data_IF_266259661524
#
_entry.id   IF_266259661524
#
_cell.length_a   1.000
_cell.length_b   1.000
_cell.length_c   1.000
_cell.angle_alpha   90.00
_cell.angle_beta   90.00
_cell.angle_gamma   90.00
#
_symmetry.space_group_name_H-M   'P 1'
#
loop_
_entity.id
_entity.type
_entity.pdbx_description
1 polymer ?
#
# COMPACT_ATOMS: atom_id res chain seq x y z
N UNK A 1 -25.58 -23.72 12.84
CA UNK A 1 -25.46 -22.49 11.06
C UNK A 1 -26.67 -21.79 11.73
N UNK A 2 -25.93 -20.41 11.30
CA UNK A 2 -26.97 -18.98 11.92
C UNK A 2 -27.55 -19.06 10.27
N UNK A 3 -28.70 -19.31 10.43
CA UNK A 3 -29.67 -18.39 9.42
C UNK A 3 -29.40 -17.52 8.50
N UNK A 4 -29.06 -17.39 7.55
CA UNK A 4 -28.58 -16.03 6.43
C UNK A 4 -30.44 -15.37 7.20
N UNK A 5 -29.92 -13.67 7.29
CA UNK A 5 -31.44 -13.25 6.88
C UNK A 5 -32.00 -13.03 5.53
N UNK A 6 -33.28 -13.33 5.01
CA UNK A 6 -34.34 -12.98 4.11
C UNK A 6 -34.10 -11.76 3.98
N UNK A 7 -33.81 -10.70 3.30
CA UNK A 7 -33.91 -9.82 2.85
C UNK A 7 -34.76 -9.43 1.03
N UNK A 8 -35.94 -8.98 0.93
CA UNK A 8 -36.63 -8.38 -0.49
C UNK A 8 -36.68 -7.42 -0.13
N UNK A 9 -37.05 -6.98 -1.94
CA UNK A 9 -38.09 -6.28 -2.24
C UNK A 9 -39.49 -6.54 -3.03
N UNK A 10 -39.26 -7.59 -2.89
CA UNK A 10 -40.82 -8.44 -2.77
C UNK A 10 -41.80 -8.17 -1.34
N UNK A 11 -42.98 -8.29 -1.35
CA UNK A 11 -43.71 -8.32 -0.27
C UNK A 11 -44.07 -9.62 0.16
N UNK A 12 -43.13 -10.35 -0.55
CA UNK A 12 -43.42 -12.68 -0.10
C UNK A 12 -42.60 -12.66 -0.11
N UNK A 13 -42.04 -13.85 0.65
CA UNK A 13 -41.02 -15.15 0.22
C UNK A 13 -41.69 -16.20 -0.47
N UNK A 14 -41.07 -16.97 -1.41
CA UNK A 14 -41.88 -17.72 -1.83
C UNK A 14 -41.74 -19.18 -0.98
N UNK A 15 -42.59 -19.92 -1.19
CA UNK A 15 -42.71 -21.09 -0.63
C UNK A 15 -42.61 -20.77 1.34
N UNK A 16 -42.75 -19.72 1.32
CA UNK A 16 -43.31 -19.55 3.28
C UNK A 16 -44.08 -18.35 3.56
N UNK A 17 -44.96 -19.23 4.29
CA UNK A 17 -46.35 -17.84 4.99
C UNK A 17 -45.28 -17.33 5.77
N UNK A 18 -46.45 -15.89 5.68
CA UNK A 18 -46.23 -14.57 6.96
C UNK A 18 -46.12 -14.96 7.94
N UNK A 19 -46.14 -15.29 9.43
CA UNK A 19 -46.72 -15.65 10.39
C UNK A 19 -47.03 -14.76 11.27
N UNK A 20 -46.20 -13.29 11.48
CA UNK A 20 -46.34 -12.11 11.90
C UNK A 20 -45.60 -10.85 11.42
N UNK A 21 -46.17 -9.89 11.30
CA UNK A 21 -45.77 -8.37 11.03
C UNK A 21 -45.04 -7.66 12.22
N UNK A 22 -43.57 -7.32 12.49
CA UNK A 22 -43.08 -7.57 13.50
C UNK A 22 -42.92 -5.84 13.57
N UNK A 23 -43.31 -4.83 12.80
CA UNK A 23 -43.05 -3.84 12.28
C UNK A 23 -42.15 -3.18 11.29
N UNK A 24 -41.85 -1.61 11.15
CA UNK A 24 -41.49 -1.01 9.97
C UNK A 24 -39.72 -1.27 10.80
N UNK A 25 -39.06 -1.12 10.05
CA UNK A 25 -37.46 -0.88 10.37
C UNK A 25 -37.11 0.06 9.29
N UNK A 26 -35.86 0.99 9.42
CA UNK A 26 -35.31 1.67 8.54
C UNK A 26 -34.02 2.21 8.62
N UNK A 27 -33.25 2.69 7.86
CA UNK A 27 -32.07 3.20 8.31
C UNK A 27 -31.45 4.57 7.44
N UNK A 28 -30.92 4.88 8.03
CA UNK A 28 -30.75 6.51 6.73
C UNK A 28 -28.94 6.83 6.90
N UNK A 29 -28.09 6.75 5.71
CA UNK A 29 -26.98 7.48 5.71
C UNK A 29 -26.75 8.85 4.89
N UNK A 30 -26.28 10.46 5.84
CA UNK A 30 -26.01 11.42 4.93
C UNK A 30 -24.49 11.18 4.58
N UNK A 31 -24.69 11.91 3.25
CA UNK A 31 -23.44 11.96 2.74
C UNK A 31 -22.91 13.07 2.23
N UNK A 32 -21.78 13.70 3.10
CA UNK A 32 -21.62 15.27 3.35
C UNK A 32 -20.47 15.64 1.81
N UNK A 33 -20.60 17.26 1.72
CA UNK A 33 -19.77 17.66 0.22
C UNK A 33 -18.69 17.31 -0.33
N UNK A 34 -17.93 16.89 0.65
CA UNK A 34 -16.25 16.85 1.12
C UNK A 34 -16.30 15.11 -0.05
N UNK A 35 -17.23 14.52 0.15
CA UNK A 35 -17.21 13.20 -0.70
C UNK A 35 -17.59 13.45 -1.32
N UNK A 36 -18.89 14.03 -2.23
CA UNK A 36 -19.60 14.76 -3.06
C UNK A 36 -18.36 15.30 -4.55
N UNK A 37 -17.51 16.13 -3.61
CA UNK A 37 -16.21 16.64 -4.50
C UNK A 37 -15.55 15.45 -5.52
N UNK A 38 -15.43 14.60 -4.79
CA UNK A 38 -14.92 13.02 -5.22
C UNK A 38 -15.72 12.50 -6.29
N UNK A 39 -17.36 12.58 -6.14
CA UNK A 39 -17.85 11.63 -6.83
C UNK A 39 -17.73 12.34 -8.19
N UNK A 40 -18.40 13.67 -8.29
CA UNK A 40 -18.00 14.99 -9.80
C UNK A 40 -17.32 15.04 -10.12
N UNK A 41 -15.99 14.93 -9.47
CA UNK A 41 -14.42 14.75 -10.18
C UNK A 41 -14.47 13.10 -11.47
N UNK A 42 -14.64 12.37 -10.67
CA UNK A 42 -14.83 11.02 -11.44
C UNK A 42 -16.47 10.83 -12.33
N UNK A 43 -17.04 11.81 -12.21
CA UNK A 43 -18.04 11.68 -13.25
C UNK A 43 -18.25 12.52 -14.49
N UNK A 44 -16.99 13.79 -14.48
CA UNK A 44 -16.76 14.75 -15.85
C UNK A 44 -16.07 14.18 -16.99
N UNK A 45 -15.81 12.90 -16.78
CA UNK A 45 -14.38 11.85 -17.63
C UNK A 45 -15.09 10.78 -18.78
N UNK A 46 -16.43 10.83 -18.21
CA UNK A 46 -17.35 9.33 -18.24
C UNK A 46 -18.83 9.56 -19.12
N UNK A 47 -19.08 9.65 -20.24
CA UNK A 47 -20.23 9.61 -20.76
C UNK A 47 -20.77 8.05 -20.73
N UNK A 48 -21.31 7.71 -19.61
CA UNK A 48 -21.79 6.54 -19.68
C UNK A 48 -20.78 5.11 -19.64
N UNK A 49 -20.01 5.23 -18.62
CA UNK A 49 -19.74 4.10 -18.55
C UNK A 49 -19.30 3.51 -16.97
N UNK A 50 -19.58 2.49 -16.29
CA UNK A 50 -19.06 2.25 -15.09
C UNK A 50 -17.79 2.89 -13.87
N UNK A 51 -18.29 4.10 -13.72
CA UNK A 51 -17.23 4.55 -13.09
C UNK A 51 -16.29 3.86 -11.11
N UNK A 52 -15.22 2.93 -11.43
CA UNK A 52 -15.44 2.32 -10.31
C UNK A 52 -15.02 2.66 -8.80
N UNK A 53 -14.84 3.58 -8.82
CA UNK A 53 -14.48 4.66 -7.50
C UNK A 53 -16.01 5.19 -7.05
N UNK A 54 -16.67 5.53 -7.75
CA UNK A 54 -18.18 5.92 -7.85
C UNK A 54 -18.92 4.66 -6.73
N UNK A 55 -18.70 3.57 -7.97
CA UNK A 55 -19.77 2.06 -7.73
C UNK A 55 -19.22 1.54 -6.85
N UNK A 56 -17.50 1.68 -6.36
CA UNK A 56 -16.95 0.86 -4.92
C UNK A 56 -17.77 1.52 -3.70
N UNK A 57 -17.73 3.10 -3.67
CA UNK A 57 -18.07 3.91 -2.48
C UNK A 57 -19.51 3.72 -2.41
N UNK A 58 -20.78 3.81 -3.19
CA UNK A 58 -21.94 3.31 -3.52
C UNK A 58 -22.42 1.71 -2.59
N UNK A 59 -21.46 1.00 -3.30
CA UNK A 59 -21.43 -0.48 -2.55
C UNK A 59 -21.12 -0.29 -1.08
N UNK A 60 -19.93 0.08 -0.79
CA UNK A 60 -20.11 0.43 0.53
C UNK A 60 -20.78 1.18 1.44
N UNK A 61 -21.81 1.82 0.74
CA UNK A 61 -23.01 3.13 1.37
C UNK A 61 -24.74 1.92 1.42
N UNK A 62 -24.30 0.76 0.54
CA UNK A 62 -25.51 0.09 0.28
C UNK A 62 -24.99 -1.31 1.27
N UNK A 63 -24.37 -1.81 1.20
CA UNK A 63 -23.67 -2.39 2.67
C UNK A 63 -23.94 -2.45 3.99
N UNK A 64 -23.73 -1.23 4.08
CA UNK A 64 -23.89 -0.74 5.39
C UNK A 64 -25.24 -0.57 5.57
N UNK A 65 -26.19 -0.26 5.04
CA UNK A 65 -27.92 -0.02 4.51
C UNK A 65 -28.31 -1.41 5.34
N UNK A 66 -27.89 -2.16 4.61
CA UNK A 66 -28.21 -3.57 4.67
C UNK A 66 -27.60 -3.95 6.20
N UNK A 67 -26.79 -3.94 6.18
CA UNK A 67 -26.40 -4.49 7.68
C UNK A 67 -27.12 -4.02 9.23
N UNK A 68 -27.23 -2.89 9.13
CA UNK A 68 -28.02 -2.11 9.71
C UNK A 68 -29.54 -2.54 10.02
N UNK A 69 -29.90 -2.97 8.71
CA UNK A 69 -31.25 -3.53 8.70
C UNK A 69 -31.47 -4.71 9.27
N UNK A 70 -30.35 -5.47 8.82
CA UNK A 70 -30.42 -7.12 9.06
C UNK A 70 -30.04 -6.87 10.79
N UNK A 71 -29.34 -5.92 11.42
CA UNK A 71 -29.38 -6.01 13.05
C UNK A 71 -30.84 -5.77 13.81
N UNK A 72 -30.80 -4.92 13.16
CA UNK A 72 -32.77 -4.11 13.76
C UNK A 72 -33.31 -5.75 13.29
N UNK A 73 -33.81 -6.25 12.27
CA UNK A 73 -34.70 -6.91 12.22
C UNK A 73 -33.98 -8.27 13.30
N UNK A 74 -33.03 -8.54 13.41
CA UNK A 74 -32.64 -10.10 14.44
C UNK A 74 -32.89 -9.27 15.75
N UNK A 75 -32.98 -7.71 15.91
CA UNK A 75 -33.30 -7.70 17.40
C UNK A 75 -34.35 -7.74 17.86
N UNK A 76 -35.31 -7.75 16.83
CA UNK A 76 -36.86 -8.22 16.90
C UNK A 76 -36.73 -9.64 16.73
N UNK A 77 -36.24 -10.46 16.56
CA UNK A 77 -36.20 -11.43 16.26
C UNK A 77 -37.22 -12.40 15.25
N UNK A 78 -36.75 -11.23 14.05
CA UNK A 78 -37.26 -11.54 12.40
C UNK A 78 -36.63 -12.52 12.02
N UNK A 79 -37.67 -13.36 10.80
CA UNK A 79 -36.34 -14.49 10.07
C UNK A 79 -36.46 -13.46 8.38
N UNK A 80 -37.25 -12.63 8.37
CA UNK A 80 -37.27 -11.96 7.41
C UNK A 80 -37.35 -10.45 7.16
N UNK A 81 -37.05 -9.65 6.24
CA UNK A 81 -36.93 -8.11 5.68
C UNK A 81 -38.24 -8.13 4.35
N UNK A 82 -39.11 -7.54 4.16
CA UNK A 82 -40.00 -8.02 2.89
C UNK A 82 -40.59 -6.81 2.66
N UNK A 83 -40.75 -6.31 1.59
CA UNK A 83 -41.09 -4.76 0.93
C UNK A 83 -39.82 -3.99 1.12
N UNK A 84 -38.22 -3.95 1.17
CA UNK A 84 -37.84 -3.37 0.97
C UNK A 84 -38.03 -2.06 -0.23
N UNK A 85 -37.44 -0.72 0.13
CA UNK A 85 -37.39 0.01 -0.74
C UNK A 85 -35.89 1.01 -0.57
N UNK A 86 -35.15 1.32 -1.25
CA UNK A 86 -34.10 2.25 -1.20
C UNK A 86 -34.21 3.38 -2.23
N UNK A 87 -34.33 4.43 -1.29
CA UNK A 87 -34.62 5.54 -1.76
C UNK A 87 -32.87 6.82 -1.24
N UNK A 88 -32.89 7.52 -2.68
CA UNK A 88 -31.29 8.32 -2.53
C UNK A 88 -32.14 9.95 -2.84
N UNK A 89 -31.75 10.82 -1.74
CA UNK A 89 -32.32 11.76 -1.78
C UNK A 89 -31.14 12.84 -1.73
N UNK A 90 -31.44 13.83 -2.58
CA UNK A 90 -30.51 15.21 -2.54
C UNK A 90 -31.02 15.71 -1.61
N UNK A 91 -30.09 16.67 -0.36
CA UNK A 91 -30.14 17.58 0.90
C UNK A 91 -29.57 18.87 0.37
N UNK A 92 -29.60 19.24 -0.64
CA UNK A 92 -29.13 20.53 -1.32
C UNK A 92 -28.92 21.68 -0.53
N UNK A 93 -28.63 22.59 0.44
CA UNK A 93 -28.79 23.78 0.84
C UNK A 93 -27.59 24.83 -0.09
N UNK A 94 -27.97 25.86 -0.08
CA UNK A 94 -27.62 27.05 -1.22
C UNK A 94 -25.85 26.86 -1.46
N UNK A 95 -24.91 26.05 -0.73
CA UNK A 95 -23.74 25.91 -1.40
C UNK A 95 -23.39 24.28 -0.54
N UNK A 96 -23.99 23.51 -0.44
CA UNK A 96 -23.76 22.04 0.24
C UNK A 96 -24.66 21.35 -0.70
N UNK A 97 -24.00 20.52 -1.48
CA UNK A 97 -24.64 19.15 -2.31
C UNK A 97 -24.51 18.06 -1.05
N UNK A 98 -24.98 17.69 -0.74
CA UNK A 98 -25.18 16.62 -0.02
C UNK A 98 -26.30 15.53 -0.21
N UNK A 99 -26.26 14.05 -0.39
CA UNK A 99 -27.21 13.47 -0.23
C UNK A 99 -27.81 12.20 0.87
N UNK A 100 -28.72 11.65 1.27
CA UNK A 100 -29.31 10.45 1.78
C UNK A 100 -29.73 9.47 0.94
N UNK A 101 -29.07 8.45 1.56
CA UNK A 101 -30.01 6.82 1.42
C UNK A 101 -30.40 6.76 2.57
N UNK A 102 -31.67 6.25 2.04
CA UNK A 102 -32.66 5.78 2.62
C UNK A 102 -32.77 4.35 2.47
N UNK A 103 -33.00 3.59 3.77
CA UNK A 103 -33.98 1.96 3.21
C UNK A 103 -35.06 1.80 4.27
N UNK A 104 -36.24 1.69 3.90
CA UNK A 104 -37.38 1.06 4.85
C UNK A 104 -37.96 -0.35 4.14
N UNK A 105 -37.83 -1.09 5.26
CA UNK A 105 -38.61 -2.39 4.77
C UNK A 105 -39.75 -2.81 6.23
N UNK A 106 -40.29 -4.14 5.84
CA UNK A 106 -41.20 -4.57 6.89
C UNK A 106 -40.41 -6.09 7.50
N UNK A 107 -40.36 -5.79 8.33
CA UNK A 107 -39.67 -6.46 9.70
C UNK A 107 -40.97 -8.03 9.81
N UNK A 108 -40.54 -9.58 9.18
CA UNK A 108 -41.46 -10.63 9.74
C UNK A 108 -41.35 -11.70 10.27
N UNK A 109 -42.20 -12.19 10.43
CA UNK A 109 -41.75 -14.13 11.30
C UNK A 109 -42.29 -14.93 9.34
N UNK A 110 -41.53 -15.86 9.43
CA UNK A 110 -42.15 -16.83 8.53
C UNK A 110 -42.45 -17.70 9.58
N UNK A 111 -43.51 -18.72 8.60
CA UNK A 111 -43.58 -20.23 9.08
C UNK A 111 -42.35 -21.34 8.96
N UNK A 112 -42.24 -21.80 9.84
CA UNK A 112 -41.79 -23.26 9.58
C UNK A 112 -42.02 -24.66 9.01
N UNK A 113 -42.06 -24.20 7.89
CA UNK A 113 -41.97 -26.05 7.51
C UNK A 113 -41.25 -27.35 7.71
N UNK A 114 -40.35 -27.08 8.98
CA UNK A 114 -39.63 -28.02 9.31
C UNK A 114 -40.07 -28.12 10.73
N UNK A 115 -41.04 -28.27 11.31
CA UNK A 115 -41.24 -29.07 12.72
C UNK A 115 -42.18 -30.66 12.65
N UNK A 116 -41.91 -31.38 11.54
CA UNK A 116 -41.82 -32.28 12.01
C UNK A 116 -41.07 -32.77 13.40
N UNK A 117 -41.50 -34.08 14.10
CA UNK A 117 -40.58 -34.57 15.32
C UNK A 117 -39.34 -35.31 14.39
N UNK A 118 -38.34 -34.99 14.16
CA UNK A 118 -36.91 -35.90 13.79
C UNK A 118 -36.35 -35.76 15.66
N UNK A 119 -36.26 -36.44 16.46
CA UNK A 119 -35.54 -36.85 16.84
C UNK A 119 -34.54 -37.34 16.00
N UNK A 120 -33.54 -36.68 15.74
CA UNK A 120 -32.37 -36.55 15.11
C UNK A 120 -31.72 -38.17 15.75
N UNK A 121 -31.96 -39.00 14.53
CA UNK A 121 -31.10 -40.18 14.08
C UNK A 121 -29.72 -39.80 14.08
N UNK A 122 -28.80 -39.69 15.19
CA UNK A 122 -27.12 -38.97 15.07
C UNK A 122 -26.89 -40.39 14.19
N UNK A 123 -27.00 -39.89 12.83
CA UNK A 123 -26.08 -40.19 11.56
C UNK A 123 -24.45 -40.00 11.93
N UNK A 124 -24.21 -40.99 12.28
CA UNK A 124 -22.50 -40.70 12.41
C UNK A 124 -21.89 -40.34 10.87
N UNK A 125 -22.28 -39.46 10.10
CA UNK A 125 -22.02 -39.03 9.27
C UNK A 125 -20.43 -38.03 10.01
N UNK A 126 -19.09 -38.74 9.66
CA UNK A 126 -17.69 -37.93 10.10
C UNK A 126 -17.84 -36.55 9.05
N UNK A 127 -18.26 -35.94 9.60
CA UNK A 127 -17.85 -34.11 9.38
C UNK A 127 -16.44 -34.56 9.64
N UNK A 128 -15.60 -34.13 8.24
CA UNK A 128 -14.00 -34.51 8.66
C UNK A 128 -14.03 -33.11 8.62
N UNK A 129 -13.63 -32.30 9.75
CA UNK A 129 -13.21 -30.98 9.77
C UNK A 129 -11.42 -30.83 10.35
N UNK A 130 -10.97 -30.52 9.11
CA UNK A 130 -9.41 -30.57 8.96
C UNK A 130 -9.20 -29.48 10.10
N UNK A 131 -7.74 -29.50 10.66
CA UNK A 131 -7.23 -28.47 11.08
C UNK A 131 -6.94 -27.52 10.51
N UNK A 132 -6.35 -27.66 9.32
CA UNK A 132 -6.01 -26.71 8.10
C UNK A 132 -7.32 -25.82 7.71
N UNK A 133 -8.46 -26.02 7.89
CA UNK A 133 -10.16 -26.02 7.51
C UNK A 133 -9.80 -24.74 8.86
N UNK A 134 -9.97 -24.98 9.72
CA UNK A 134 -10.03 -24.51 11.27
C UNK A 134 -8.89 -23.38 11.60
N UNK A 135 -7.78 -23.82 10.76
CA UNK A 135 -6.74 -22.91 10.98
C UNK A 135 -7.14 -21.38 10.00
N UNK A 136 -7.60 -21.77 9.31
CA UNK A 136 -7.54 -20.69 8.02
C UNK A 136 -9.11 -19.36 8.63
N UNK A 137 -10.23 -20.41 9.15
CA UNK A 137 -11.61 -19.86 9.47
C UNK A 137 -11.18 -18.82 10.80
N UNK A 138 -10.28 -19.86 11.69
CA UNK A 138 -10.07 -18.84 12.50
C UNK A 138 -9.44 -17.18 12.57
N UNK A 139 -7.94 -17.76 12.00
CA UNK A 139 -7.38 -16.31 11.08
C UNK A 139 -7.83 -15.49 10.64
N UNK A 140 -9.31 -15.81 9.65
CA UNK A 140 -10.14 -15.00 8.79
C UNK A 140 -10.41 -14.04 9.64
N UNK A 141 -11.01 -14.71 11.18
CA UNK A 141 -11.60 -13.76 12.23
C UNK A 141 -10.72 -12.79 12.85
N UNK A 142 -9.30 -13.25 13.00
CA UNK A 142 -8.63 -12.62 13.25
C UNK A 142 -8.31 -11.59 12.66
N UNK A 143 -8.13 -11.39 11.38
CA UNK A 143 -7.46 -10.58 10.10
C UNK A 143 -8.60 -9.66 10.28
N UNK A 144 -9.86 -10.23 10.47
CA UNK A 144 -10.96 -8.97 10.11
C UNK A 144 -11.31 -8.27 11.64
N UNK A 145 -10.54 -8.13 12.21
CA UNK A 145 -10.67 -7.58 14.07
C UNK A 145 -9.61 -6.96 13.72
N UNK A 146 -8.58 -7.37 13.47
CA UNK A 146 -7.20 -6.73 13.30
C UNK A 146 -7.26 -5.32 12.48
N UNK A 147 -7.89 -5.32 11.25
CA UNK A 147 -8.02 -4.65 9.66
C UNK A 147 -8.14 -3.44 10.53
N UNK A 148 -9.04 -2.53 10.73
CA UNK A 148 -9.46 -1.41 11.58
C UNK A 148 -8.85 -1.06 12.65
N UNK A 149 -7.73 -1.76 13.38
CA UNK A 149 -6.49 -1.43 14.40
C UNK A 149 -5.46 -1.37 13.36
N UNK A 150 -5.56 -1.48 12.40
CA UNK A 150 -4.55 -1.39 11.28
C UNK A 150 -4.38 -0.07 10.41
N UNK A 151 -5.60 0.26 10.02
CA UNK A 151 -5.96 1.10 9.47
C UNK A 151 -6.04 2.95 10.16
N UNK A 152 -6.52 2.42 11.69
CA UNK A 152 -6.31 3.43 12.67
C UNK A 152 -4.38 3.44 13.28
N UNK A 153 -3.93 2.78 13.68
CA UNK A 153 -2.40 2.52 13.90
C UNK A 153 -1.79 3.23 12.83
N UNK A 154 -2.11 3.21 11.19
CA UNK A 154 -1.73 3.85 10.61
C UNK A 154 -1.46 5.57 10.39
N UNK A 155 -2.90 6.10 10.78
CA UNK A 155 -3.41 7.72 10.89
C UNK A 155 -2.50 8.21 12.58
N UNK A 156 -1.76 7.31 13.20
CA UNK A 156 -0.81 7.24 14.12
C UNK A 156 0.61 6.72 14.48
N UNK A 157 1.05 6.69 12.83
CA UNK A 157 2.79 5.83 13.14
C UNK A 157 3.10 4.87 14.08
N UNK A 158 1.73 4.10 14.53
CA UNK A 158 2.31 3.33 15.76
C UNK A 158 2.23 1.44 15.01
N UNK A 159 2.99 1.26 14.12
CA UNK A 159 3.32 0.00 13.28
C UNK A 159 3.41 -1.10 13.55
N UNK A 160 4.23 -0.85 15.43
CA UNK A 160 4.90 -1.94 15.71
C UNK A 160 4.10 -3.24 15.96
N UNK A 161 2.75 -3.42 16.05
CA UNK A 161 1.49 -4.16 16.36
C UNK A 161 1.85 -5.43 14.98
N UNK A 162 2.07 -5.38 14.01
CA UNK A 162 1.63 -5.98 12.79
C UNK A 162 2.83 -6.91 12.93
N UNK A 163 2.28 -8.35 12.95
CA UNK A 163 3.34 -9.33 12.24
C UNK A 163 3.43 -9.70 10.76
N UNK A 164 4.62 -9.71 10.69
CA UNK A 164 4.68 -10.35 8.93
C UNK A 164 3.74 -11.14 8.19
N UNK A 165 3.48 -12.59 9.10
CA UNK A 165 2.55 -13.45 9.22
C UNK A 165 0.77 -12.94 8.69
N UNK A 166 0.89 -11.85 9.48
CA UNK A 166 -0.81 -11.58 9.61
C UNK A 166 -0.89 -10.56 8.35
N UNK A 167 0.02 -9.66 7.83
CA UNK A 167 0.20 -9.07 6.33
C UNK A 167 0.23 -10.24 5.32
N UNK A 168 0.86 -11.25 5.37
CA UNK A 168 1.12 -12.27 4.27
C UNK A 168 -0.33 -12.50 4.04
N UNK A 169 -0.51 -13.32 4.88
CA UNK A 169 -2.25 -14.41 5.14
C UNK A 169 -3.24 -12.94 4.64
N UNK A 170 -3.25 -11.76 5.75
CA UNK A 170 -4.20 -10.54 5.18
C UNK A 170 -4.35 -10.11 3.36
N UNK A 171 -3.11 -10.30 2.96
CA UNK A 171 -2.83 -9.78 1.30
C UNK A 171 -3.51 -10.97 0.84
N UNK A 172 -3.46 -12.28 1.30
CA UNK A 172 -3.52 -13.88 0.47
C UNK A 172 -5.18 -14.09 0.21
N UNK A 173 -5.66 -13.53 1.23
CA UNK A 173 -7.25 -13.17 1.13
C UNK A 173 -7.77 -12.50 0.86
N UNK A 174 -7.56 -11.24 0.04
CA UNK A 174 -7.60 -10.18 -0.44
C UNK A 174 -7.96 -9.08 0.35
N UNK A 175 -7.47 -8.57 1.46
CA UNK A 175 -8.05 -7.69 2.40
C UNK A 175 -6.60 -6.58 2.39
N UNK A 176 -6.15 -6.63 1.71
CA UNK A 176 -4.85 -5.65 1.71
C UNK A 176 -4.32 -5.72 0.04
N UNK A 177 -4.47 -4.80 -0.46
CA UNK A 177 -3.70 -4.65 -1.91
C UNK A 177 -2.32 -4.07 -2.28
N UNK A 178 -1.82 -3.77 -3.26
CA UNK A 178 -0.36 -3.35 -3.68
C UNK A 178 -0.36 -1.75 -3.44
N UNK A 179 -1.47 -0.89 -3.46
CA UNK A 179 -2.04 0.36 -2.40
C UNK A 179 -1.93 0.35 -1.31
N UNK A 180 -2.27 -0.35 -0.83
CA UNK A 180 -2.07 -0.32 0.72
C UNK A 180 -1.03 -0.97 1.50
N UNK A 181 0.01 -1.64 0.26
CA UNK A 181 1.35 -2.01 0.61
C UNK A 181 2.16 -0.93 0.68
N UNK A 182 1.94 0.08 -0.43
CA UNK A 182 3.08 1.41 -0.85
C UNK A 182 2.51 2.06 0.10
N UNK A 183 1.41 2.06 0.89
CA UNK A 183 1.27 3.10 2.36
C UNK A 183 2.05 2.91 3.18
N UNK A 184 2.06 1.67 3.54
CA UNK A 184 2.78 0.76 4.87
C UNK A 184 4.55 1.30 4.21
N UNK A 185 5.41 1.15 3.21
CA UNK A 185 6.78 1.47 3.39
C UNK A 185 6.88 2.97 3.50
N UNK A 186 6.50 3.82 4.01
CA UNK A 186 7.03 5.24 4.26
C UNK A 186 7.28 5.06 5.68
N UNK A 187 6.20 3.65 6.32
CA UNK A 187 5.99 4.32 7.96
C UNK A 187 6.92 3.26 8.73
N UNK A 188 7.12 2.13 7.91
CA UNK A 188 8.17 1.09 8.28
C UNK A 188 9.81 2.10 8.11
N UNK A 189 9.94 2.94 7.06
CA UNK A 189 11.44 3.80 7.24
C UNK A 189 11.15 5.08 8.53
N UNK A 190 10.08 4.93 9.65
CA UNK A 190 10.24 5.88 10.34
C UNK A 190 10.78 4.73 12.02
N UNK A 191 10.95 3.72 11.94
CA UNK A 191 11.32 2.74 12.85
C UNK A 191 12.92 2.85 13.21
N UNK A 192 13.11 3.57 14.35
CA UNK A 192 14.40 4.10 15.10
C UNK A 192 15.44 2.90 15.33
N UNK A 193 16.53 3.07 14.73
CA UNK A 193 17.67 1.96 15.21
C UNK A 193 17.99 1.58 16.82
N UNK A 194 16.98 1.73 17.64
CA UNK A 194 17.50 1.40 18.76
C UNK A 194 16.80 0.33 19.57
N UNK A 195 17.18 -1.00 19.08
CA UNK A 195 17.34 -2.16 19.43
C UNK A 195 15.94 -3.41 19.82
N UNK A 196 15.12 -3.17 18.22
CA UNK A 196 14.63 -4.44 18.18
C UNK A 196 14.94 -5.01 16.82
N UNK A 197 15.32 -6.67 17.77
CA UNK A 197 15.32 -7.59 16.39
C UNK A 197 14.38 -8.13 15.55
N UNK A 198 13.07 -8.04 15.98
CA UNK A 198 11.70 -8.26 15.82
C UNK A 198 10.82 -7.63 14.35
N UNK A 199 11.70 -5.64 14.68
CA UNK A 199 10.99 -4.59 13.18
C UNK A 199 11.56 -4.85 12.37
N UNK A 200 13.29 -5.41 11.99
CA UNK A 200 14.00 -5.97 11.26
C UNK A 200 13.41 -7.15 10.56
N UNK A 201 13.13 -8.26 11.20
CA UNK A 201 12.74 -9.17 10.99
C UNK A 201 11.35 -9.15 10.41
N UNK A 202 10.28 -8.28 10.51
CA UNK A 202 8.81 -7.94 10.22
C UNK A 202 9.34 -7.41 8.76
N UNK A 203 9.87 -6.60 8.72
CA UNK A 203 9.98 -5.96 7.54
C UNK A 203 11.27 -7.16 6.43
N UNK A 204 11.70 -7.77 6.84
CA UNK A 204 12.89 -9.23 6.12
C UNK A 204 11.66 -10.24 6.02
N UNK A 205 10.96 -10.43 6.73
CA UNK A 205 9.77 -11.82 6.20
C UNK A 205 8.68 -10.85 5.17
N UNK A 206 8.57 -9.26 5.28
CA UNK A 206 7.71 -8.72 4.66
C UNK A 206 8.17 -8.42 3.06
N UNK A 207 9.33 -8.48 3.04
CA UNK A 207 10.04 -8.79 1.16
C UNK A 207 10.54 -10.16 1.13
N UNK A 208 10.58 -11.18 2.00
CA UNK A 208 10.50 -12.35 1.95
C UNK A 208 9.02 -13.05 1.07
N UNK A 209 7.94 -12.32 1.59
CA UNK A 209 6.98 -12.42 1.00
C UNK A 209 6.55 -12.00 0.18
N UNK A 210 6.89 -10.60 -0.66
CA UNK A 210 6.81 -9.80 -2.07
C UNK A 210 7.41 -10.32 -2.88
N UNK A 211 8.75 -11.04 -2.46
CA UNK A 211 9.65 -11.96 -3.32
C UNK A 211 9.18 -13.12 -4.03
N UNK A 212 8.16 -13.95 -2.99
CA UNK A 212 7.56 -14.81 -3.10
C UNK A 212 6.64 -14.98 -3.68
N UNK A 213 5.77 -14.19 -4.07
CA UNK A 213 4.27 -14.04 -4.36
C UNK A 213 4.35 -12.98 -5.82
N UNK A 214 5.37 -11.83 -5.77
CA UNK A 214 4.78 -10.50 -6.79
C UNK A 214 6.08 -10.27 -7.32
N UNK A 215 7.35 -10.75 -8.02
CA UNK A 215 8.29 -10.14 -8.51
C UNK A 215 8.43 -8.75 -8.88
N UNK A 216 7.33 -8.94 -9.91
CA UNK A 216 6.99 -8.22 -10.95
C UNK A 216 6.42 -6.52 -9.97
N UNK A 217 5.29 -6.72 -9.31
CA UNK A 217 4.98 -5.38 -8.76
C UNK A 217 5.94 -5.06 -7.45
N UNK A 218 6.76 -6.20 -7.21
CA UNK A 218 7.99 -5.79 -5.85
C UNK A 218 8.69 -4.43 -7.11
N UNK A 219 9.08 -4.38 -7.90
CA UNK A 219 9.89 -3.74 -9.51
C UNK A 219 9.29 -2.31 -9.25
N UNK A 220 7.81 -2.50 -9.61
CA UNK A 220 6.93 -1.27 -9.66
C UNK A 220 6.69 -0.17 -8.39
N UNK A 221 6.55 -1.65 -6.98
CA UNK A 221 6.33 -0.76 -5.76
C UNK A 221 7.29 -0.01 -5.46
N UNK A 222 8.60 -0.53 -5.70
CA UNK A 222 9.98 0.02 -5.37
C UNK A 222 10.37 1.37 -6.08
N UNK A 223 9.95 1.07 -7.30
CA UNK A 223 10.54 2.34 -8.03
C UNK A 223 9.76 3.67 -7.90
N UNK A 224 8.49 3.25 -7.17
CA UNK A 224 7.26 4.11 -7.07
C UNK A 224 7.60 4.44 -5.92
N UNK A 225 8.01 3.80 -4.90
CA UNK A 225 8.82 4.42 -3.25
C UNK A 225 9.98 4.59 -3.14
N UNK A 226 10.98 4.61 -3.99
CA UNK A 226 12.34 5.41 -4.55
C UNK A 226 12.19 6.37 -4.97
N UNK A 227 11.00 6.73 -6.20
CA UNK A 227 10.95 8.28 -7.03
C UNK A 227 10.15 9.16 -5.65
N UNK A 228 9.65 8.29 -5.38
CA UNK A 228 8.73 9.46 -3.83
C UNK A 228 9.59 9.94 -2.74
N UNK A 229 10.36 8.72 -2.12
CA UNK A 229 11.29 9.19 -1.34
C UNK A 229 12.43 10.03 -1.54
N UNK A 230 12.72 10.21 -3.04
CA UNK A 230 13.96 10.92 -3.28
C UNK A 230 13.18 12.44 -3.46
N UNK A 231 11.58 12.35 -4.04
CA UNK A 231 11.40 13.52 -4.71
C UNK A 231 10.97 14.60 -3.18
N UNK A 232 10.81 13.88 -2.19
CA UNK A 232 10.11 14.54 -1.06
C UNK A 232 11.74 14.73 0.04
N UNK A 233 12.15 14.03 -0.09
CA UNK A 233 13.28 14.94 0.62
C UNK A 233 13.53 13.66 2.13
N UNK A 234 12.78 12.91 2.41
CA UNK A 234 12.85 12.47 3.71
C UNK A 234 14.32 11.72 4.22
N UNK A 235 15.11 12.47 5.04
CA UNK A 235 15.95 11.70 5.75
C UNK A 235 15.84 10.65 6.60
N UNK A 236 14.54 9.87 7.18
CA UNK A 236 14.60 9.51 7.86
C UNK A 236 14.35 7.84 6.82
N UNK A 237 14.15 8.03 5.20
CA UNK A 237 13.90 6.90 4.61
C UNK A 237 15.84 6.34 4.27
N UNK A 238 16.48 7.35 4.57
CA UNK A 238 17.76 6.61 4.02
C UNK A 238 18.68 5.31 4.81
N UNK A 239 18.50 5.11 6.22
CA UNK A 239 18.35 3.89 6.86
C UNK A 239 18.00 2.67 6.38
N UNK A 240 16.31 2.95 6.42
CA UNK A 240 16.07 1.49 5.84
C UNK A 240 15.90 1.18 4.86
N UNK A 241 16.10 2.04 3.58
CA UNK A 241 16.50 1.75 2.66
C UNK A 241 17.63 1.19 2.13
N UNK A 242 18.26 0.99 2.71
CA UNK A 242 20.04 0.47 2.30
C UNK A 242 20.17 -1.23 2.93
N UNK A 243 19.45 -1.37 3.95
CA UNK A 243 19.24 -2.57 4.44
C UNK A 243 18.09 -3.48 2.99
N UNK A 244 17.25 -2.96 3.01
CA UNK A 244 16.28 -3.22 1.98
C UNK A 244 16.96 -3.70 0.57
N UNK A 245 17.30 -2.33 -0.05
CA UNK A 245 18.34 -2.37 -1.14
C UNK A 245 19.34 -3.51 -1.35
N UNK A 246 19.72 -4.12 -0.14
CA UNK A 246 20.99 -5.15 -0.34
C UNK A 246 20.12 -6.10 -0.31
N UNK A 247 18.88 -6.56 -0.12
CA UNK A 247 18.35 -7.69 0.07
C UNK A 247 17.00 -7.97 -0.75
N UNK A 248 16.70 -6.88 -1.75
CA UNK A 248 15.54 -7.27 -2.71
C UNK A 248 16.41 -8.05 -3.96
N UNK A 249 15.66 -8.76 -5.00
CA UNK A 249 16.08 -8.88 -6.34
C UNK A 249 15.59 -7.77 -7.19
N UNK A 250 16.36 -6.92 -7.38
CA UNK A 250 16.07 -5.73 -8.54
C UNK A 250 16.42 -6.00 -9.79
N UNK A 251 16.20 -5.53 -10.79
CA UNK A 251 16.63 -5.83 -12.33
C UNK A 251 17.43 -4.98 -12.45
N UNK A 252 18.54 -5.05 -13.04
CA UNK A 252 19.53 -4.24 -13.41
C UNK A 252 19.44 -3.23 -14.80
N UNK A 253 18.04 -3.73 -15.54
CA UNK A 253 17.27 -2.91 -16.18
C UNK A 253 16.18 -1.53 -15.66
N UNK A 254 15.96 -2.02 -14.26
CA UNK A 254 15.54 -0.59 -13.41
C UNK A 254 16.25 -0.03 -12.87
N UNK A 255 17.31 -0.88 -12.59
CA UNK A 255 18.57 0.41 -11.74
C UNK A 255 19.41 1.45 -12.85
N UNK A 256 19.04 0.57 -14.06
CA UNK A 256 19.61 1.40 -15.55
C UNK A 256 18.64 2.60 -15.64
N UNK A 257 17.49 2.40 -15.75
CA UNK A 257 16.32 3.34 -16.11
C UNK A 257 16.44 4.06 -14.51
N UNK A 258 16.42 4.00 -13.16
CA UNK A 258 17.22 4.70 -12.26
C UNK A 258 18.16 5.97 -11.75
N UNK A 259 19.01 4.93 -12.81
CA UNK A 259 20.55 5.67 -12.84
C UNK A 259 20.30 7.02 -13.87
N UNK A 260 19.17 6.92 -14.73
CA UNK A 260 19.15 7.66 -16.09
C UNK A 260 17.81 8.97 -15.22
N UNK A 261 17.31 8.75 -14.41
CA UNK A 261 16.08 9.06 -14.07
C UNK A 261 16.62 10.69 -12.96
N UNK A 262 17.50 10.08 -12.17
CA UNK A 262 18.09 10.69 -10.40
C UNK A 262 19.33 10.83 -10.87
N UNK A 263 19.48 12.36 -10.27
CA UNK A 263 20.85 13.31 -9.84
C UNK A 263 21.51 12.32 -8.89
N UNK A 264 23.03 12.51 -9.66
CA UNK A 264 23.98 11.34 -9.39
C UNK A 264 24.88 11.83 -7.94
N UNK A 265 24.05 12.86 -7.17
CA UNK A 265 24.16 13.45 -5.88
C UNK A 265 23.23 12.67 -4.52
N UNK A 266 22.29 11.91 -5.44
CA UNK A 266 21.85 11.15 -4.79
C UNK A 266 21.99 9.47 -4.86
N UNK A 267 23.10 9.08 -5.71
CA UNK A 267 23.69 7.92 -6.10
C UNK A 267 24.14 7.26 -4.69
N UNK A 268 24.60 7.33 -3.87
CA UNK A 268 25.60 6.77 -3.03
C UNK A 268 24.39 6.59 -1.62
N UNK A 269 23.28 7.37 -1.70
CA UNK A 269 22.01 6.23 -0.93
C UNK A 269 21.01 5.69 -1.35
N UNK A 270 20.77 5.65 -3.02
CA UNK A 270 19.97 5.13 -3.30
C UNK A 270 20.49 3.51 -4.53
N UNK A 271 21.54 4.63 -5.44
CA UNK A 271 21.90 3.69 -6.78
C UNK A 271 23.16 2.39 -6.08
N UNK A 272 23.77 3.27 -5.31
CA UNK A 272 24.84 2.60 -4.45
C UNK A 272 24.50 0.82 -4.24
N UNK A 273 23.45 1.08 -3.07
CA UNK A 273 22.92 0.09 -2.41
C UNK A 273 22.63 -1.38 -3.18
N UNK A 274 21.84 -0.83 -4.24
CA UNK A 274 21.45 -1.95 -5.58
C UNK A 274 22.37 -2.61 -5.91
N UNK A 275 23.36 -1.43 -6.89
CA UNK A 275 24.76 -2.30 -7.06
C UNK A 275 25.54 -2.93 -6.14
N UNK A 276 25.55 -2.96 -4.99
CA UNK A 276 26.58 -3.23 -4.01
C UNK A 276 25.65 -5.00 -3.67
N UNK A 277 24.41 -5.22 -3.82
CA UNK A 277 23.52 -6.52 -3.75
C UNK A 277 24.67 -7.47 -4.24
N UNK A 278 24.52 -8.58 -3.37
CA UNK A 278 24.74 -10.12 -3.47
C UNK A 278 24.05 -10.93 -4.14
N UNK A 279 24.32 -11.31 -5.44
CA UNK A 279 23.62 -12.40 -5.73
C UNK A 279 24.19 -13.01 -6.95
N UNK A 280 23.59 -14.62 -7.14
CA UNK A 280 24.26 -15.76 -7.45
C UNK A 280 23.79 -15.82 -8.79
N UNK A 281 22.90 -15.61 -9.39
CA UNK A 281 22.69 -15.77 -10.51
C UNK A 281 22.92 -14.37 -11.82
N UNK A 282 22.81 -14.91 -12.63
CA UNK A 282 22.91 -13.49 -13.61
C UNK A 282 21.96 -13.96 -14.95
N UNK A 283 21.49 -13.45 -15.56
CA UNK A 283 20.86 -13.31 -16.82
C UNK A 283 21.76 -12.69 -17.93
N UNK A 284 21.31 -13.45 -19.44
CA UNK A 284 22.39 -12.24 -20.14
C UNK A 284 22.42 -10.85 -20.52
N UNK A 285 20.62 -10.50 -20.47
CA UNK A 285 19.52 -9.60 -19.87
C UNK A 285 20.39 -8.49 -19.30
N UNK A 286 20.80 -9.03 -18.20
CA UNK A 286 21.43 -8.40 -16.24
C UNK A 286 22.77 -7.87 -17.08
N UNK A 287 23.48 -8.88 -17.75
CA UNK A 287 24.98 -8.35 -18.50
C UNK A 287 24.97 -7.34 -19.29
N UNK A 288 23.72 -7.09 -20.59
CA UNK A 288 23.66 -6.12 -21.21
C UNK A 288 23.62 -4.39 -20.62
N UNK A 289 23.14 -4.94 -19.51
CA UNK A 289 21.93 -3.35 -18.35
C UNK A 289 23.37 -3.01 -17.60
N UNK A 290 24.44 -4.16 -16.98
CA UNK A 290 25.77 -3.92 -16.21
C UNK A 290 26.69 -3.15 -17.25
N UNK A 291 26.69 -3.64 -17.86
CA UNK A 291 27.57 -2.83 -18.81
C UNK A 291 27.30 -1.34 -19.27
N UNK A 292 25.76 -1.26 -19.72
CA UNK A 292 25.47 0.07 -19.91
C UNK A 292 25.51 1.12 -18.53
N UNK A 293 25.61 0.26 -17.66
CA UNK A 293 25.40 0.82 -16.29
C UNK A 293 26.84 1.58 -16.39
N UNK A 294 27.97 0.46 -16.05
CA UNK A 294 29.62 0.76 -16.17
C UNK A 294 30.04 2.30 -17.04
N UNK A 295 29.27 1.99 -18.34
CA UNK A 295 29.64 3.13 -18.99
C UNK A 295 29.00 4.61 -18.51
N UNK A 296 27.20 4.84 -17.79
CA UNK A 296 26.90 5.89 -16.91
C UNK A 296 27.93 6.36 -16.17
N UNK A 297 28.54 5.47 -15.40
CA UNK A 297 29.26 5.38 -14.26
C UNK A 297 30.69 6.26 -14.18
N UNK A 298 31.39 5.69 -15.91
CA UNK A 298 32.26 6.23 -16.36
C UNK A 298 32.26 7.82 -16.77
N UNK A 299 30.80 8.56 -17.53
CA UNK A 299 30.46 9.47 -17.93
C UNK A 299 29.80 10.64 -17.06
N UNK A 300 30.18 10.45 -15.69
CA UNK A 300 29.72 11.51 -14.85
C UNK A 300 29.93 12.81 -15.33
N UNK A 301 29.00 13.83 -15.28
CA UNK A 301 29.55 14.78 -15.80
C UNK A 301 29.41 15.71 -14.25
N UNK A 302 30.07 17.00 -13.79
CA UNK A 302 30.04 17.92 -12.94
C UNK A 302 28.51 18.41 -12.80
N UNK A 303 28.26 18.90 -11.44
CA UNK A 303 27.11 20.15 -11.11
C UNK A 303 27.23 21.03 -11.04
N UNK A 304 26.15 21.51 -11.43
CA UNK A 304 26.33 23.37 -11.77
C UNK A 304 25.22 23.55 -10.43
N UNK A 305 26.22 23.77 -9.64
CA UNK A 305 25.94 24.83 -7.89
C UNK A 305 25.19 25.96 -8.29
N UNK A 306 23.95 26.06 -8.02
CA UNK A 306 23.38 27.52 -7.86
C UNK A 306 23.51 28.14 -6.85
N UNK A 307 24.11 29.70 -7.62
CA UNK A 307 25.16 30.64 -7.01
C UNK A 307 23.97 31.68 -6.90
N UNK A 308 23.71 32.05 -5.41
CA UNK A 308 22.71 32.79 -4.98
C UNK A 308 23.61 34.72 -4.23
N UNK A 309 22.97 35.31 -4.24
CA UNK A 309 23.38 36.63 -3.92
C UNK A 309 22.35 36.57 -2.15
N UNK A 310 23.57 36.77 -1.34
CA UNK A 310 22.88 37.58 0.38
C UNK A 310 23.34 38.62 0.46
N UNK A 311 22.67 39.26 1.09
CA UNK A 311 22.67 40.92 1.73
C UNK A 311 22.61 40.67 3.39
N UNK A 312 23.57 41.04 3.64
CA UNK A 312 24.05 41.53 5.49
C UNK A 312 23.67 42.99 5.42
N UNK A 313 22.86 43.69 5.39
CA UNK A 313 23.11 45.43 5.50
C UNK A 313 23.29 45.98 3.96
N UNK A 314 24.59 46.86 4.11
CA UNK A 314 24.88 47.37 2.76
C UNK A 314 25.62 46.21 1.81
N UNK A 315 26.61 45.00 2.50
CA UNK A 315 27.52 44.55 1.67
C UNK A 315 26.43 43.39 1.07
N UNK A 316 26.86 43.17 -0.28
CA UNK A 316 26.50 41.93 -0.73
C UNK A 316 27.42 40.60 -1.33
N UNK A 317 26.94 39.56 -0.51
CA UNK A 317 28.03 38.64 -1.00
C UNK A 317 27.73 37.34 -1.57
N UNK A 318 28.37 36.50 -2.68
CA UNK A 318 27.40 35.32 -3.03
C UNK A 318 27.70 34.33 -2.42
N UNK A 319 26.87 33.02 -2.21
CA UNK A 319 26.75 31.73 -1.72
C UNK A 319 26.40 30.61 -2.62
N UNK A 320 27.07 29.16 -2.10
CA UNK A 320 26.25 28.04 -3.32
C UNK A 320 25.81 27.66 -2.22
N UNK A 321 24.38 27.18 -3.27
CA UNK A 321 23.23 26.15 -2.41
C UNK A 321 24.54 24.67 -2.89
N UNK A 322 24.23 24.13 -1.85
CA UNK A 322 24.69 22.59 -1.74
C UNK A 322 23.65 21.75 -2.67
N UNK A 323 23.86 21.48 -3.58
CA UNK A 323 22.44 20.11 -4.32
C UNK A 323 22.52 19.26 -3.52
N UNK A 324 23.23 18.61 -3.13
CA UNK A 324 22.52 17.74 -1.66
C UNK A 324 21.26 18.08 -0.76
N UNK A 325 21.86 19.33 0.38
CA UNK A 325 20.86 19.52 1.46
C UNK A 325 20.41 20.91 1.63
N UNK A 326 20.56 21.29 0.47
CA UNK A 326 20.07 22.96 0.17
C UNK A 326 21.29 23.97 1.13
N UNK A 327 21.86 23.39 1.75
CA UNK A 327 22.53 24.23 2.68
C UNK A 327 23.39 25.59 1.85
N UNK A 328 23.48 26.71 2.30
CA UNK A 328 24.31 27.97 1.57
C UNK A 328 25.89 27.96 2.30
N UNK A 329 26.54 27.69 1.54
CA UNK A 329 27.96 27.52 1.99
C UNK A 329 28.77 29.30 1.29
N UNK A 330 29.56 29.48 1.83
CA UNK A 330 30.70 30.49 1.44
C UNK A 330 31.21 30.18 -0.07
N UNK A 331 31.56 31.12 -1.19
CA UNK A 331 31.99 31.07 -2.57
C UNK A 331 33.33 30.08 -2.41
N UNK A 332 34.22 30.30 -1.74
CA UNK A 332 35.50 29.69 -1.38
C UNK A 332 35.23 28.61 -0.90
N UNK A 333 34.33 27.95 -0.13
CA UNK A 333 34.22 26.63 0.41
C UNK A 333 34.40 25.76 -0.87
N UNK A 334 35.10 24.21 -0.33
CA UNK A 334 35.66 23.93 -1.00
C UNK A 334 34.18 22.36 -0.74
N UNK A 335 33.61 22.21 0.16
CA UNK A 335 32.77 21.54 0.30
C UNK A 335 31.71 22.16 1.33
N UNK A 336 30.65 21.29 1.09
CA UNK A 336 29.18 21.73 2.04
C UNK A 336 29.70 22.17 3.45
N UNK A 337 29.47 22.95 4.71
CA UNK A 337 29.48 22.72 5.78
C UNK A 337 29.14 21.82 6.94
N UNK A 338 27.53 21.63 6.16
CA UNK A 338 26.71 20.50 6.68
C UNK A 338 26.69 19.27 6.32
N UNK A 339 26.83 19.04 4.77
CA UNK A 339 26.60 17.53 4.87
C UNK A 339 27.90 16.65 4.19
N UNK A 340 29.00 17.50 4.32
CA UNK A 340 30.55 17.84 3.18
C UNK A 340 30.54 17.37 1.96
N UNK A 341 29.45 17.31 1.47
CA UNK A 341 29.56 17.10 0.34
C UNK A 341 29.85 18.27 -0.89
N UNK A 342 30.98 17.87 -1.91
CA UNK A 342 31.59 18.94 -2.63
C UNK A 342 30.98 19.44 -3.70
N UNK A 343 31.59 20.75 -4.38
CA UNK A 343 30.45 21.53 -5.20
C UNK A 343 30.45 20.95 -7.01
N UNK A 344 30.92 19.63 -6.59
CA UNK A 344 30.66 18.79 -8.03
C UNK A 344 29.20 17.53 -7.46
N UNK A 345 28.75 17.73 -6.32
CA UNK A 345 28.35 16.43 -5.40
C UNK A 345 27.99 15.10 -4.72
N UNK A 346 29.34 14.99 -4.78
CA UNK A 346 30.10 14.04 -3.97
C UNK A 346 30.23 14.00 -2.47
N UNK A 347 29.92 13.08 -1.96
CA UNK A 347 30.12 12.88 -0.45
C UNK A 347 31.92 12.55 -0.10
N UNK A 348 32.01 12.74 0.65
CA UNK A 348 33.65 12.28 1.03
C UNK A 348 33.30 10.50 1.02
N UNK A 349 34.34 10.24 0.36
CA UNK A 349 34.56 8.57 -0.03
C UNK A 349 33.70 8.43 -1.50
N UNK A 350 33.02 9.25 -2.28
CA UNK A 350 32.24 8.94 -3.32
C UNK A 350 33.12 8.37 -4.09
N UNK A 351 33.83 8.62 -4.37
CA UNK A 351 35.35 7.94 -5.51
C UNK A 351 35.17 6.55 -5.45
N UNK A 352 36.01 6.51 -4.05
CA UNK A 352 36.41 5.38 -3.56
C UNK A 352 35.37 4.23 -3.94
N UNK A 353 33.73 4.58 -3.41
CA UNK A 353 32.89 3.63 -3.53
C UNK A 353 32.51 3.24 -4.75
N UNK A 354 32.28 4.30 -5.75
CA UNK A 354 32.43 4.45 -7.29
C UNK A 354 33.69 3.40 -7.55
N UNK A 355 34.70 3.46 -7.23
CA UNK A 355 35.66 2.61 -8.36
C UNK A 355 35.27 1.48 -7.35
N UNK A 356 34.94 0.18 -6.17
CA UNK A 356 34.52 -0.37 -5.63
C UNK A 356 33.53 -1.14 -6.28
N UNK A 357 32.50 -0.15 -6.67
CA UNK A 357 31.24 -0.44 -7.12
C UNK A 357 31.62 -1.00 -8.94
N UNK A 358 32.16 -0.48 -9.62
CA UNK A 358 32.86 -0.22 -10.91
C UNK A 358 33.50 -1.77 -11.36
N UNK A 359 34.63 -1.70 -10.50
CA UNK A 359 35.70 -2.82 -9.73
C UNK A 359 34.81 -4.56 -10.10
N UNK A 360 33.68 -4.23 -9.12
CA UNK A 360 33.15 -5.19 -9.05
C UNK A 360 32.27 -5.75 -9.83
N UNK A 361 31.09 -4.92 -10.85
CA UNK A 361 30.32 -5.12 -11.47
C UNK A 361 31.10 -5.31 -13.08
N UNK A 362 32.39 -5.17 -13.15
CA UNK A 362 33.35 -5.56 -15.02
C UNK A 362 33.86 -7.34 -14.18
N UNK A 363 34.18 -7.38 -12.57
CA UNK A 363 34.35 -8.81 -12.62
C UNK A 363 33.18 -9.38 -12.98
N UNK A 364 32.08 -9.00 -12.57
CA UNK A 364 31.06 -10.25 -12.89
C UNK A 364 30.34 -9.83 -14.15
N UNK A 365 30.72 -9.07 -14.87
CA UNK A 365 30.52 -9.07 -16.73
C UNK A 365 31.37 -9.89 -17.46
N UNK A 366 32.72 -9.91 -16.50
CA UNK A 366 33.97 -10.94 -17.40
C UNK A 366 33.34 -12.33 -17.22
N UNK A 367 33.07 -12.47 -15.78
CA UNK A 367 32.78 -13.90 -15.38
C UNK A 367 31.54 -14.59 -16.32
N UNK A 368 30.45 -13.77 -16.15
CA UNK A 368 29.23 -13.95 -17.26
C UNK A 368 30.07 -14.40 -18.60
N UNK A 369 30.67 -13.47 -19.23
CA UNK A 369 30.77 -13.45 -20.48
C UNK A 369 31.87 -14.55 -21.00
N UNK A 370 32.60 -14.90 -19.83
CA UNK A 370 33.64 -16.48 -20.09
C UNK A 370 32.38 -17.58 -20.24
N UNK A 371 31.53 -17.84 -19.24
CA UNK A 371 30.35 -18.65 -18.83
C UNK A 371 29.68 -18.80 -20.14
N UNK A 372 29.49 -17.65 -20.74
CA UNK A 372 28.35 -17.67 -21.99
C UNK A 372 29.32 -18.45 -23.18
N UNK A 373 30.35 -18.51 -23.07
CA UNK A 373 31.51 -18.50 -25.04
C UNK A 373 31.24 -19.99 -24.57
N UNK A 374 31.55 -20.60 -23.43
CA UNK A 374 31.18 -22.30 -23.35
C UNK A 374 29.57 -22.69 -23.78
#
# INVERSE_FOLDING_TARGET
MKKSMIITTTNSVEGKEIIEYLGIISDRIVVGAGLFSEFFASFTDLVGGRSGKFEARMNELYNHLMSSLEAQARKIKADAVIGLKVDMDEISGKNSQMFMISGVGTAVKLSCDDCENNEEELTNEEVIVTEDEIKQNVFKLEVEETLPIIENSFANSKIYSLTSELISKAYDLGYIDKDFVLKLLPHISDINQEGITEEVECLNKFITYLKSYYLEDCHFILTKYIKDGLLNGRREFHKSWKAFAQNISFPYSEIYKLINEINFVNWEDYVFPLLERRVTTYYKKDIDYILKILEQLDNLEPINVTIETQRNGLKSFQVWVCPYCGNKNAIDDKSCSKCKTDKKGFKPDFERNLQRIKARLDVIAKIAKSKMLK
#
